data_IF_903447778650
#
_entry.id   IF_903447778650
#
_cell.length_a   1.000
_cell.length_b   1.000
_cell.length_c   1.000
_cell.angle_alpha   90.00
_cell.angle_beta   90.00
_cell.angle_gamma   90.00
#
_symmetry.space_group_name_H-M   'P 1'
#
loop_
_entity.id
_entity.type
_entity.pdbx_description
1 polymer ?
#
# COMPACT_ATOMS: atom_id res chain seq x y z
N UNK A 1 -24.32 -0.16 -32.22
CA UNK A 1 -23.21 0.88 -31.37
C UNK A 1 -21.59 0.16 -31.66
N UNK A 2 -21.29 0.27 -31.90
CA UNK A 2 -19.91 -0.42 -32.66
C UNK A 2 -18.60 -0.17 -31.23
N UNK A 3 -18.11 -0.74 -30.55
CA UNK A 3 -16.97 -0.43 -29.74
C UNK A 3 -16.01 0.42 -29.87
N UNK A 4 -15.89 1.36 -29.07
CA UNK A 4 -14.58 2.09 -28.59
C UNK A 4 -13.25 1.48 -29.28
N UNK A 5 -12.93 2.72 -29.85
CA UNK A 5 -10.92 2.10 -30.09
C UNK A 5 -10.02 2.82 -28.66
N UNK A 6 -9.39 2.31 -28.38
CA UNK A 6 -8.16 2.56 -27.46
C UNK A 6 -6.74 2.47 -28.35
N UNK A 7 -5.61 3.29 -28.27
CA UNK A 7 -4.00 2.97 -28.46
C UNK A 7 -3.52 3.15 -27.49
N UNK A 8 -2.88 2.30 -26.73
CA UNK A 8 -1.89 2.43 -25.85
C UNK A 8 -0.37 2.43 -26.48
N UNK A 9 0.27 2.73 -26.01
CA UNK A 9 1.88 3.21 -26.09
C UNK A 9 2.46 1.38 -25.94
N UNK A 10 3.88 1.11 -26.40
CA UNK A 10 4.13 -0.14 -26.05
C UNK A 10 3.96 -0.30 -24.72
N UNK A 11 3.56 -1.93 -24.27
CA UNK A 11 3.28 -2.54 -23.00
C UNK A 11 4.27 -1.65 -21.63
N UNK A 12 3.94 -1.16 -21.08
CA UNK A 12 4.66 -0.98 -19.61
C UNK A 12 3.69 -1.58 -18.67
N UNK A 13 3.84 -1.11 -17.54
CA UNK A 13 3.27 -1.54 -15.96
C UNK A 13 1.67 -0.54 -16.40
N UNK A 14 2.47 1.03 -16.61
CA UNK A 14 1.11 2.04 -16.37
C UNK A 14 0.05 1.67 -17.73
N UNK A 15 0.59 1.50 -19.19
CA UNK A 15 -0.42 1.27 -19.92
C UNK A 15 -1.13 -0.08 -19.90
N UNK A 16 -0.28 -0.92 -19.20
CA UNK A 16 -0.92 -2.21 -19.34
C UNK A 16 -2.28 -2.18 -17.95
N UNK A 17 -2.22 -1.17 -17.07
CA UNK A 17 -2.98 -0.78 -15.96
C UNK A 17 -4.37 0.20 -16.65
N UNK A 18 -4.00 1.24 -17.27
CA UNK A 18 -4.36 2.18 -17.94
C UNK A 18 -5.69 1.56 -18.65
N UNK A 19 -5.17 0.51 -19.70
CA UNK A 19 -6.10 -0.48 -20.15
C UNK A 19 -6.62 -1.52 -19.45
N UNK A 20 -6.66 -1.77 -18.56
CA UNK A 20 -7.28 -2.27 -17.21
C UNK A 20 -8.21 -1.59 -17.36
N UNK A 21 -8.39 -0.54 -16.74
CA UNK A 21 -9.05 0.22 -15.94
C UNK A 21 -9.66 0.92 -17.01
N UNK A 22 -9.66 1.27 -18.00
CA UNK A 22 -10.42 1.94 -19.46
C UNK A 22 -11.41 0.79 -19.66
N UNK A 23 -10.96 -0.60 -19.71
CA UNK A 23 -11.56 -1.61 -20.02
C UNK A 23 -12.83 -1.37 -18.87
N UNK A 24 -12.28 -1.53 -17.55
CA UNK A 24 -13.72 -1.97 -16.69
C UNK A 24 -14.19 -0.83 -16.28
N UNK A 25 -14.10 0.40 -16.62
CA UNK A 25 -15.12 1.56 -17.04
C UNK A 25 -15.90 1.44 -17.94
N UNK A 26 -15.39 0.80 -18.76
CA UNK A 26 -16.11 0.43 -20.75
C UNK A 26 -17.04 -0.68 -20.24
N UNK A 27 -16.88 -1.42 -19.48
CA UNK A 27 -17.72 -2.78 -19.41
C UNK A 27 -16.91 -3.68 -20.51
N UNK A 28 -15.66 -3.38 -21.04
CA UNK A 28 -15.05 -4.51 -22.25
C UNK A 28 -15.67 -3.63 -23.38
N UNK A 29 -16.47 -2.93 -23.48
CA UNK A 29 -17.01 -1.69 -24.97
C UNK A 29 -16.08 -1.41 -25.48
N UNK A 30 -14.65 -1.93 -25.68
CA UNK A 30 -13.59 -0.84 -26.25
C UNK A 30 -12.54 -2.78 -26.96
N UNK A 31 -12.43 -1.91 -27.75
CA UNK A 31 -11.26 -2.45 -28.36
C UNK A 31 -10.08 -1.94 -28.04
N UNK A 32 -8.68 -2.24 -28.30
CA UNK A 32 -7.64 -2.18 -27.52
C UNK A 32 -6.03 -2.42 -28.47
N UNK A 33 -5.03 -1.64 -28.87
CA UNK A 33 -4.07 -1.87 -29.83
C UNK A 33 -2.95 -0.90 -28.85
N UNK A 34 -1.98 -2.30 -28.77
CA UNK A 34 -0.69 -1.75 -28.39
C UNK A 34 0.23 -1.48 -29.62
N UNK A 35 0.63 -0.33 -29.65
CA UNK A 35 1.35 0.25 -31.43
C UNK A 35 1.95 1.38 -30.69
N UNK A 36 3.94 1.01 -31.57
CA UNK A 36 4.58 2.22 -31.80
C UNK A 36 4.14 3.47 -31.15
N UNK A 37 5.30 4.24 -30.90
CA UNK A 37 4.64 5.83 -30.45
C UNK A 37 4.81 6.36 -31.70
N UNK A 38 5.71 6.32 -32.79
CA UNK A 38 5.68 6.95 -33.94
C UNK A 38 4.23 7.04 -34.56
N UNK A 39 3.51 5.34 -34.76
CA UNK A 39 2.55 4.75 -35.33
C UNK A 39 1.14 5.80 -34.54
N UNK A 40 1.29 5.98 -33.24
CA UNK A 40 0.48 7.00 -32.33
C UNK A 40 0.41 8.00 -32.78
N UNK A 41 1.31 8.77 -33.24
CA UNK A 41 1.53 10.22 -34.03
C UNK A 41 0.69 10.37 -35.11
N UNK A 42 0.79 9.64 -35.70
CA UNK A 42 -0.36 9.37 -37.05
C UNK A 42 -1.72 9.25 -36.98
N UNK A 43 -1.28 8.88 -35.93
CA UNK A 43 -3.05 7.61 -35.42
C UNK A 43 -4.51 8.95 -35.03
N UNK A 44 -5.37 8.12 -35.19
CA UNK A 44 -6.86 9.01 -34.10
C UNK A 44 -7.65 7.68 -33.64
N UNK A 45 -8.05 7.86 -32.43
CA UNK A 45 -9.01 6.59 -31.51
C UNK A 45 -10.03 7.81 -30.32
N UNK A 46 -10.81 6.82 -29.82
CA UNK A 46 -11.83 7.43 -29.19
C UNK A 46 -10.88 7.88 -28.01
N UNK A 47 -10.00 6.98 -27.53
CA UNK A 47 -9.06 6.90 -26.40
C UNK A 47 -7.18 6.52 -26.90
N UNK A 48 -6.30 7.56 -26.38
CA UNK A 48 -5.30 7.57 -26.30
C UNK A 48 -4.52 7.16 -24.73
N UNK A 49 -3.84 6.23 -24.22
CA UNK A 49 -3.34 5.72 -23.41
C UNK A 49 -2.04 5.98 -23.68
N UNK A 50 -1.35 6.30 -22.34
CA UNK A 50 -0.32 6.29 -21.79
C UNK A 50 1.03 7.55 -23.09
N UNK A 51 0.70 8.37 -23.96
CA UNK A 51 1.14 8.82 -25.00
C UNK A 51 0.73 10.08 -25.45
N UNK A 52 2.10 11.26 -25.20
CA UNK A 52 2.13 12.68 -25.60
C UNK A 52 1.32 12.87 -27.05
N UNK A 53 0.82 11.75 -27.36
CA UNK A 53 1.00 12.03 -29.08
C UNK A 53 -0.65 11.49 -29.47
N UNK A 54 -0.41 11.60 -30.97
CA UNK A 54 -1.82 11.01 -31.34
C UNK A 54 -3.22 12.16 -31.04
N UNK A 55 -4.31 11.41 -31.84
CA UNK A 55 -5.65 12.94 -31.74
C UNK A 55 -6.64 11.71 -30.69
N UNK A 56 -6.66 12.08 -29.73
CA UNK A 56 -7.93 11.52 -29.17
C UNK A 56 -9.27 12.24 -29.32
N UNK A 57 -9.83 11.07 -29.71
CA UNK A 57 -11.88 11.58 -29.79
C UNK A 57 -12.60 12.58 -28.63
N UNK A 58 -12.40 11.03 -27.74
CA UNK A 58 -12.68 11.49 -26.38
C UNK A 58 -11.63 12.11 -25.37
N UNK A 59 -10.85 11.20 -25.06
CA UNK A 59 -9.92 11.85 -24.03
C UNK A 59 -8.11 11.24 -24.04
N UNK A 60 -7.77 11.61 -24.05
CA UNK A 60 -5.70 11.76 -23.62
C UNK A 60 -5.48 10.97 -22.30
N UNK A 61 -5.09 9.76 -21.61
CA UNK A 61 -4.83 10.07 -20.61
C UNK A 61 -3.38 9.56 -20.50
N UNK A 62 -2.67 10.80 -20.40
CA UNK A 62 -0.95 10.75 -20.27
C UNK A 62 -0.18 11.70 -19.68
N UNK A 63 0.91 11.10 -19.19
CA UNK A 63 1.54 12.09 -18.49
C UNK A 63 2.88 12.96 -18.57
N UNK A 64 3.57 12.59 -19.43
CA UNK A 64 4.84 12.63 -20.46
C UNK A 64 4.86 14.79 -20.61
N UNK A 65 3.86 14.98 -20.43
CA UNK A 65 4.12 16.55 -20.85
C UNK A 65 4.04 17.14 -19.75
N UNK A 66 3.68 16.62 -18.69
CA UNK A 66 3.12 17.62 -17.47
C UNK A 66 3.86 16.84 -16.10
N UNK A 67 4.47 18.47 -15.60
CA UNK A 67 5.37 18.45 -14.08
C UNK A 67 4.71 17.17 -12.97
N UNK A 68 3.38 17.01 -12.86
CA UNK A 68 2.50 16.15 -12.36
C UNK A 68 3.13 15.02 -11.78
N UNK A 69 3.17 14.49 -10.50
CA UNK A 69 3.63 13.19 -10.39
C UNK A 69 2.57 12.54 -10.16
N UNK A 70 2.14 11.73 -11.43
CA UNK A 70 0.52 10.92 -12.10
C UNK A 70 1.42 10.08 -13.01
N UNK A 71 0.31 9.29 -13.03
CA UNK A 71 0.41 8.19 -14.34
C UNK A 71 -1.02 8.16 -15.01
N UNK A 72 -0.72 7.36 -16.17
CA UNK A 72 -1.71 7.32 -17.13
C UNK A 72 -3.21 6.84 -16.37
N UNK A 73 -2.24 5.91 -15.40
CA UNK A 73 -3.56 4.85 -14.59
C UNK A 73 -4.75 5.80 -14.05
N UNK A 74 -4.16 6.47 -13.39
CA UNK A 74 -4.53 7.50 -12.39
C UNK A 74 -5.47 8.41 -13.06
N UNK A 75 -5.16 8.65 -14.19
CA UNK A 75 -5.99 9.59 -14.99
C UNK A 75 -7.34 9.05 -15.61
N UNK A 76 -6.83 7.55 -15.64
CA UNK A 76 -8.20 6.55 -15.98
C UNK A 76 -8.83 6.38 -14.76
N UNK A 77 -8.72 6.50 -13.90
CA UNK A 77 -9.32 6.29 -12.83
C UNK A 77 -10.27 7.63 -12.22
N UNK A 78 -9.44 9.05 -12.47
CA UNK A 78 -10.19 10.12 -12.08
C UNK A 78 -11.39 10.51 -13.29
N UNK A 79 -10.99 10.26 -14.05
CA UNK A 79 -11.59 10.85 -14.94
C UNK A 79 -13.47 10.21 -14.85
N UNK A 80 -12.93 9.04 -14.85
CA UNK A 80 -14.61 7.80 -14.85
C UNK A 80 -14.92 7.85 -13.35
N UNK A 81 -14.01 8.48 -12.35
CA UNK A 81 -14.40 8.39 -10.77
C UNK A 81 -14.88 7.47 -10.76
N UNK A 82 -13.86 6.25 -10.72
CA UNK A 82 -13.82 5.03 -9.88
C UNK A 82 -13.28 5.32 -8.94
N UNK A 83 -13.97 3.88 -8.33
CA UNK A 83 -14.38 3.95 -6.20
C UNK A 83 -12.07 3.78 -5.77
N UNK A 84 -12.54 3.84 -4.22
CA UNK A 84 -11.19 3.63 -3.96
C UNK A 84 -10.29 2.69 -4.15
N UNK A 85 -10.40 1.89 -4.50
CA UNK A 85 -10.11 0.25 -4.53
C UNK A 85 -9.66 0.61 -6.01
N UNK A 86 -10.12 1.09 -7.16
CA UNK A 86 -9.43 1.65 -8.53
C UNK A 86 -8.39 2.73 -8.10
N UNK A 87 -9.03 3.28 -7.87
CA UNK A 87 -7.56 4.67 -7.22
C UNK A 87 -6.18 4.06 -6.51
N UNK A 88 -6.91 2.83 -5.78
CA UNK A 88 -5.42 2.74 -4.86
C UNK A 88 -4.68 1.20 -5.71
N UNK A 89 -5.30 0.98 -6.62
CA UNK A 89 -4.07 0.23 -7.31
C UNK A 89 -3.87 1.22 -8.86
N UNK A 90 -4.32 2.45 -9.52
CA UNK A 90 -3.39 3.33 -9.97
C UNK A 90 -2.75 4.19 -9.20
N UNK A 91 -3.01 4.28 -7.81
CA UNK A 91 -1.35 4.55 -6.79
C UNK A 91 -0.72 3.69 -6.84
N UNK A 92 -0.94 2.35 -6.36
CA UNK A 92 0.44 1.40 -6.67
C UNK A 92 1.37 1.00 -8.08
N UNK A 93 0.90 1.39 -9.20
CA UNK A 93 0.72 1.49 -10.71
C UNK A 93 1.62 2.94 -10.39
N UNK A 94 1.01 4.17 -10.74
CA UNK A 94 1.55 5.10 -10.27
C UNK A 94 3.59 5.27 -9.71
N UNK A 95 2.88 4.41 -8.54
CA UNK A 95 4.38 4.86 -7.38
C UNK A 95 5.58 3.51 -8.10
N UNK A 96 5.39 2.69 -8.69
CA UNK A 96 5.77 1.92 -9.85
C UNK A 96 6.69 2.63 -10.97
N UNK A 97 5.74 3.05 -11.51
CA UNK A 97 6.29 4.04 -12.85
C UNK A 97 7.15 5.34 -12.79
N UNK A 98 6.83 6.25 -11.53
CA UNK A 98 7.33 7.29 -11.31
C UNK A 98 8.62 6.89 -10.49
N UNK A 99 9.02 5.72 -10.71
CA UNK A 99 10.40 5.46 -9.69
C UNK A 99 10.48 5.27 -8.35
N UNK A 100 9.12 5.35 -7.77
CA UNK A 100 9.02 6.21 -6.48
C UNK A 100 9.93 5.16 -5.20
N UNK A 101 10.62 4.32 -5.38
CA UNK A 101 11.81 3.82 -4.77
C UNK A 101 12.88 4.40 -4.86
N UNK A 102 12.74 5.89 -5.62
CA UNK A 102 13.90 6.67 -5.52
C UNK A 102 13.65 8.06 -4.69
N UNK A 103 12.61 7.65 -4.30
CA UNK A 103 11.75 8.90 -3.26
C UNK A 103 11.37 8.47 -1.89
N UNK A 104 12.37 7.20 -1.31
CA UNK A 104 12.15 6.43 -0.01
C UNK A 104 11.26 7.03 1.16
N UNK A 105 10.20 7.10 1.00
CA UNK A 105 8.86 7.14 1.73
C UNK A 105 8.79 5.92 2.21
N UNK A 106 9.04 4.90 1.82
CA UNK A 106 8.74 3.04 2.17
C UNK A 106 10.06 2.25 1.86
N UNK A 107 10.88 1.48 2.50
CA UNK A 107 11.58 0.93 2.06
C UNK A 107 10.90 -0.49 2.31
N UNK A 108 10.57 -1.33 0.76
CA UNK A 108 10.73 -2.39 0.64
C UNK A 108 8.84 -2.36 0.22
N UNK A 109 8.68 -2.21 -1.38
CA UNK A 109 8.49 -3.51 -2.00
C UNK A 109 9.05 -2.81 -3.29
N UNK A 110 9.88 -4.04 -4.33
CA UNK A 110 10.25 -4.06 -5.38
C UNK A 110 9.65 -3.34 -6.38
N UNK A 111 9.94 -3.40 -7.55
CA UNK A 111 9.14 -3.28 -8.94
C UNK A 111 8.62 -4.45 -9.17
N UNK A 112 8.03 -4.97 -8.26
CA UNK A 112 7.49 -6.82 -8.71
C UNK A 112 6.17 -7.16 -9.74
N UNK A 113 5.51 -5.92 -9.69
CA UNK A 113 4.34 -5.69 -10.87
C UNK A 113 5.30 -5.41 -11.98
N UNK A 114 5.96 -4.42 -11.92
CA UNK A 114 7.16 -4.23 -13.87
C UNK A 114 7.94 -4.99 -13.61
N UNK A 115 8.61 -5.39 -12.87
CA UNK A 115 8.83 -6.78 -13.09
C UNK A 115 8.66 -8.21 -13.66
N UNK A 116 7.32 -8.66 -13.36
CA UNK A 116 6.72 -9.40 -13.74
C UNK A 116 6.54 -9.09 -15.04
N UNK A 117 5.75 -7.85 -15.63
CA UNK A 117 5.37 -7.60 -16.80
C UNK A 117 6.76 -7.75 -17.76
N UNK A 118 7.73 -7.19 -17.19
CA UNK A 118 8.77 -6.91 -18.12
C UNK A 118 9.70 -8.92 -18.47
N UNK A 119 9.39 -9.76 -17.28
CA UNK A 119 9.43 -11.28 -17.36
C UNK A 119 9.10 -11.65 -18.25
N UNK A 120 7.66 -11.28 -18.63
CA UNK A 120 6.60 -12.12 -19.36
C UNK A 120 6.68 -11.76 -21.12
N UNK A 121 7.49 -10.24 -20.95
CA UNK A 121 7.88 -9.89 -22.19
C UNK A 121 9.13 -10.20 -22.62
N UNK A 122 10.18 -10.93 -21.78
CA UNK A 122 11.39 -11.64 -22.12
C UNK A 122 11.21 -12.93 -22.38
N UNK A 123 9.99 -13.40 -21.52
CA UNK A 123 9.91 -14.88 -22.00
C UNK A 123 8.96 -15.18 -23.26
N UNK A 124 8.87 -13.64 -24.24
CA UNK A 124 8.00 -14.16 -25.08
C UNK A 124 6.49 -13.87 -25.33
N UNK A 125 5.78 -13.36 -24.19
CA UNK A 125 4.49 -13.62 -24.12
C UNK A 125 4.31 -12.29 -25.13
N UNK A 126 2.98 -12.55 -26.07
CA UNK A 126 1.96 -11.28 -26.29
C UNK A 126 1.21 -10.63 -25.65
N UNK A 127 1.34 -9.67 -25.82
CA UNK A 127 0.31 -8.54 -25.47
C UNK A 127 -1.19 -8.70 -24.83
N UNK A 128 -2.09 -9.80 -25.72
CA UNK A 128 -2.95 -10.26 -24.74
C UNK A 128 -3.13 -11.28 -24.19
N UNK A 129 -1.46 -11.75 -24.26
CA UNK A 129 -1.56 -12.79 -22.88
C UNK A 129 -1.16 -12.03 -21.66
N UNK A 130 0.07 -10.92 -21.80
CA UNK A 130 0.37 -10.72 -20.37
C UNK A 130 -0.50 -9.85 -19.87
N UNK A 131 -1.81 -9.23 -20.60
CA UNK A 131 -2.89 -8.68 -20.50
C UNK A 131 -4.06 -9.24 -19.21
N UNK A 132 -4.16 -11.00 -19.70
CA UNK A 132 -4.90 -11.72 -19.15
C UNK A 132 -4.21 -12.05 -18.05
N UNK A 133 -2.61 -12.03 -17.65
CA UNK A 133 -2.10 -12.54 -16.54
C UNK A 133 -2.19 -11.22 -15.77
N UNK A 134 -2.09 -9.81 -16.03
CA UNK A 134 -2.11 -8.66 -15.09
C UNK A 134 -3.70 -8.05 -14.95
N UNK A 135 -4.60 -8.48 -15.78
CA UNK A 135 -6.44 -8.93 -15.34
C UNK A 135 -6.32 -9.53 -14.25
N UNK A 136 -5.99 -10.90 -13.89
CA UNK A 136 -6.31 -11.44 -12.71
C UNK A 136 -5.48 -11.18 -11.94
N UNK A 137 -4.04 -10.57 -11.65
CA UNK A 137 -3.63 -9.89 -10.52
C UNK A 137 -4.15 -8.57 -10.00
N UNK A 138 -4.34 -7.81 -10.94
CA UNK A 138 -5.36 -6.66 -10.71
C UNK A 138 -6.37 -7.00 -10.24
N UNK A 139 -7.28 -7.68 -10.48
CA UNK A 139 -8.88 -7.88 -9.64
C UNK A 139 -8.36 -8.76 -8.73
N UNK A 140 -7.53 -9.28 -8.37
CA UNK A 140 -7.26 -9.66 -7.08
C UNK A 140 -7.03 -8.42 -5.70
N UNK A 141 -6.40 -7.96 -6.42
CA UNK A 141 -5.77 -6.33 -5.96
C UNK A 141 -6.79 -5.83 -5.67
N UNK A 142 -7.92 -5.27 -6.69
CA UNK A 142 -9.06 -4.93 -6.18
C UNK A 142 -9.82 -5.53 -5.12
N UNK A 143 -10.35 -6.92 -5.01
CA UNK A 143 -10.94 -7.15 -4.14
C UNK A 143 -9.86 -7.37 -2.95
N UNK A 144 -8.86 -7.67 -2.69
CA UNK A 144 -7.85 -6.75 -1.66
C UNK A 144 -8.30 -5.68 -1.07
N UNK A 145 -8.32 -4.46 -1.84
CA UNK A 145 -8.61 -3.03 -1.25
C UNK A 145 -9.95 -2.92 -1.12
N UNK A 146 -10.77 -3.42 -1.75
CA UNK A 146 -12.35 -3.68 -1.38
C UNK A 146 -12.35 -3.79 0.32
N UNK A 147 -11.61 -5.31 0.34
CA UNK A 147 -11.38 -5.68 1.72
C UNK A 147 -11.01 -4.86 2.89
N UNK A 148 -9.92 -4.36 2.42
CA UNK A 148 -8.94 -3.53 3.16
C UNK A 148 -9.64 -2.45 4.05
N UNK A 149 -10.72 -1.53 2.86
CA UNK A 149 -11.61 -0.43 3.27
C UNK A 149 -12.41 -0.65 4.64
N UNK A 150 -12.95 -2.09 4.56
CA UNK A 150 -13.94 -2.58 5.77
C UNK A 150 -12.99 -3.01 6.87
N UNK A 151 -11.35 -3.34 6.76
CA UNK A 151 -10.85 -3.76 7.67
C UNK A 151 -10.36 -1.99 8.46
N UNK A 152 -10.30 -1.27 7.45
CA UNK A 152 -10.09 0.40 8.30
C UNK A 152 -10.95 0.60 9.23
N UNK A 153 -12.60 0.32 8.85
CA UNK A 153 -13.46 0.60 9.61
C UNK A 153 -13.42 0.07 11.04
N UNK A 154 -13.25 -1.56 10.71
CA UNK A 154 -12.85 -2.31 12.08
C UNK A 154 -11.92 -1.79 13.14
N UNK A 155 -10.77 -1.56 12.54
CA UNK A 155 -9.29 -0.77 12.97
C UNK A 155 -10.13 0.32 13.85
N UNK A 156 -10.80 1.52 13.37
CA UNK A 156 -11.27 2.67 13.67
C UNK A 156 -11.86 2.41 14.76
N UNK A 157 -12.96 1.12 14.83
CA UNK A 157 -13.95 0.85 16.13
C UNK A 157 -12.86 0.16 17.36
N UNK A 158 -11.61 -0.43 17.10
CA UNK A 158 -11.46 -0.96 18.08
C UNK A 158 -9.72 -0.51 18.03
N UNK A 159 -9.93 1.01 17.98
CA UNK A 159 -8.76 1.61 18.70
C UNK A 159 -8.93 1.62 19.92
N UNK A 160 -8.16 1.68 20.56
CA UNK A 160 -7.61 1.45 22.28
C UNK A 160 -7.17 2.67 22.62
N UNK A 161 -5.94 3.45 21.95
CA UNK A 161 -5.18 4.71 21.90
C UNK A 161 -4.69 5.04 20.68
N UNK A 162 -4.83 6.39 20.63
CA UNK A 162 -4.06 6.83 19.57
C UNK A 162 -3.64 8.30 20.30
N UNK A 163 -2.16 8.94 20.06
CA UNK A 163 -1.33 9.85 20.77
C UNK A 163 -1.91 10.74 19.55
N UNK A 164 -1.63 12.10 19.85
CA UNK A 164 -1.24 13.48 18.92
C UNK A 164 -0.39 13.25 17.88
N UNK A 165 -0.55 13.60 16.69
CA UNK A 165 0.13 13.14 15.60
C UNK A 165 0.46 11.71 15.29
N UNK A 166 -0.36 10.68 15.88
CA UNK A 166 -0.62 9.41 15.25
C UNK A 166 0.98 8.50 15.91
N UNK A 167 2.06 9.28 16.44
CA UNK A 167 3.14 8.59 16.65
C UNK A 167 2.99 6.91 17.52
N UNK A 168 2.06 7.14 18.03
CA UNK A 168 1.62 5.80 18.76
C UNK A 168 0.55 5.45 18.62
N UNK A 169 -0.16 4.19 18.11
CA UNK A 169 -1.20 3.38 17.69
C UNK A 169 -1.67 2.23 17.98
N UNK A 170 -2.85 2.12 19.15
CA UNK A 170 -3.02 0.84 19.80
C UNK A 170 -4.30 0.35 19.18
N UNK A 171 -4.20 -1.19 18.91
CA UNK A 171 -5.76 -1.70 18.03
C UNK A 171 -5.90 -3.12 19.14
N UNK A 172 -7.32 -3.04 19.50
CA UNK A 172 -6.99 -4.55 20.07
C UNK A 172 -7.79 -5.38 18.91
N UNK A 173 -7.02 -6.18 18.24
CA UNK A 173 -7.27 -7.22 17.23
C UNK A 173 -6.09 -7.50 16.42
N UNK A 174 -6.11 -8.57 16.03
CA UNK A 174 -5.01 -9.29 15.19
C UNK A 174 -5.36 -8.63 13.34
N UNK A 175 -5.49 -7.19 13.30
CA UNK A 175 -5.11 -6.72 12.03
C UNK A 175 -4.04 -6.36 11.11
N UNK A 176 -4.07 -6.85 9.66
CA UNK A 176 -3.26 -6.27 8.81
C UNK A 176 -2.01 -5.21 9.30
N UNK A 177 -0.67 -5.42 9.46
CA UNK A 177 -0.09 -4.35 9.76
C UNK A 177 0.29 -3.61 8.57
N UNK A 178 0.35 -4.21 7.56
CA UNK A 178 0.49 -3.43 6.04
C UNK A 178 -0.98 -2.26 5.91
N UNK A 179 -2.39 -2.57 6.27
CA UNK A 179 -3.30 -2.02 6.16
C UNK A 179 -3.09 -1.13 7.26
N UNK A 180 -2.67 -0.83 8.39
CA UNK A 180 -2.80 -0.13 9.64
C UNK A 180 -1.64 1.01 9.25
N UNK A 181 -0.03 0.23 8.89
CA UNK A 181 0.80 1.45 8.46
C UNK A 181 0.31 2.15 7.17
N UNK A 182 -0.03 2.07 6.56
CA UNK A 182 -0.53 2.60 5.58
C UNK A 182 -1.95 3.51 5.37
N UNK A 183 -3.01 3.07 6.01
CA UNK A 183 -3.99 4.09 6.19
C UNK A 183 -3.90 4.95 7.63
N UNK A 184 -3.38 4.94 8.61
CA UNK A 184 -3.28 5.62 9.97
C UNK A 184 -1.97 6.02 10.34
N UNK A 185 -0.85 5.56 9.42
CA UNK A 185 0.84 6.14 9.15
C UNK A 185 1.36 5.92 10.79
N UNK A 186 1.45 5.24 12.01
CA UNK A 186 1.83 5.14 12.70
C UNK A 186 3.24 5.09 12.98
N UNK A 187 3.59 5.77 13.68
CA UNK A 187 5.55 5.46 14.18
C UNK A 187 5.58 3.79 14.56
N UNK A 188 4.32 4.24 15.79
CA UNK A 188 4.67 2.40 16.66
C UNK A 188 3.29 2.24 16.55
N UNK A 189 2.98 1.03 16.12
CA UNK A 189 1.72 0.44 16.75
C UNK A 189 1.68 -1.31 17.38
N UNK A 190 0.82 -0.74 18.20
CA UNK A 190 0.80 -1.73 19.57
C UNK A 190 -0.34 -2.49 19.41
N UNK A 191 -0.44 -3.78 19.01
CA UNK A 191 -1.69 -4.94 19.35
C UNK A 191 -1.51 -5.22 19.85
N UNK A 192 -3.21 -5.17 20.63
CA UNK A 192 -3.32 -6.54 21.74
C UNK A 192 -4.53 -7.23 20.78
N UNK A 193 -4.28 -8.84 21.70
CA UNK A 193 -5.02 -9.51 21.08
C UNK A 193 -5.39 -10.47 22.09
N UNK A 194 -6.25 -11.54 22.08
CA UNK A 194 -6.62 -12.80 22.99
C UNK A 194 -5.16 -13.61 23.18
N UNK A 195 -3.66 -13.60 22.07
CA UNK A 195 -2.93 -14.18 22.18
C UNK A 195 -1.77 -13.32 22.83
N UNK A 196 -1.88 -12.47 23.16
CA UNK A 196 -1.09 -11.33 23.83
C UNK A 196 -1.15 -9.73 23.32
N UNK A 197 0.12 -9.20 23.29
CA UNK A 197 0.37 -7.73 23.24
C UNK A 197 1.64 -7.77 22.39
N UNK A 198 1.79 -6.57 21.44
CA UNK A 198 3.04 -6.66 20.63
C UNK A 198 3.15 -5.36 20.11
N UNK A 199 4.20 -5.01 19.93
CA UNK A 199 4.87 -3.10 19.43
C UNK A 199 5.92 -3.47 18.23
N UNK A 200 5.27 -3.17 17.45
CA UNK A 200 6.00 -2.89 15.90
C UNK A 200 6.61 -1.36 16.22
N UNK A 201 7.72 -0.96 15.24
CA UNK A 201 8.28 0.08 15.01
C UNK A 201 8.32 0.20 13.67
N UNK A 202 8.00 0.95 12.96
CA UNK A 202 7.80 1.25 11.63
C UNK A 202 9.20 1.38 10.86
N UNK A 203 9.42 1.07 9.52
CA UNK A 203 10.66 0.54 9.34
C UNK A 203 11.51 1.86 8.59
N UNK A 204 10.79 3.07 8.54
CA UNK A 204 10.86 3.96 8.40
C UNK A 204 11.79 4.66 9.89
N UNK A 205 11.50 4.43 10.33
CA UNK A 205 12.20 5.04 11.68
C UNK A 205 13.60 3.62 12.28
N UNK A 206 14.98 4.39 12.59
CA UNK A 206 16.13 3.81 12.91
C UNK A 206 16.26 3.80 14.61
N UNK A 207 15.41 4.59 15.44
CA UNK A 207 15.10 4.43 16.51
C UNK A 207 13.94 5.35 16.88
N UNK A 208 13.81 5.41 18.25
CA UNK A 208 14.31 4.45 19.75
C UNK A 208 14.68 3.01 19.09
N UNK A 209 15.44 2.19 19.52
CA UNK A 209 15.47 0.63 20.00
C UNK A 209 14.24 0.59 21.13
N UNK A 210 13.50 -0.43 20.49
CA UNK A 210 12.35 -0.78 21.48
C UNK A 210 12.96 -2.02 22.54
N UNK A 211 14.57 -2.10 22.45
CA UNK A 211 15.30 -3.17 23.99
C UNK A 211 15.37 -2.09 24.74
N UNK A 212 15.69 -1.04 25.14
CA UNK A 212 15.88 0.11 25.57
C UNK A 212 14.24 0.53 26.61
N UNK A 213 12.96 -0.16 25.65
CA UNK A 213 11.95 -0.16 26.86
C UNK A 213 11.78 -0.67 27.71
N UNK A 214 13.05 -2.28 28.19
CA UNK A 214 12.72 -2.78 28.79
C UNK A 214 12.41 -2.98 29.86
N UNK A 215 13.36 -1.61 30.80
CA UNK A 215 12.91 -1.37 32.18
C UNK A 215 11.42 -0.41 32.51
N UNK A 216 11.07 0.43 31.39
CA UNK A 216 9.26 0.82 31.25
C UNK A 216 8.81 -0.23 31.66
N UNK A 217 8.69 -1.16 30.82
CA UNK A 217 7.87 -2.44 30.54
C UNK A 217 8.10 -3.32 32.34
N UNK A 218 9.22 -3.34 32.84
CA UNK A 218 9.74 -3.96 34.08
C UNK A 218 9.09 -3.62 35.64
N UNK A 219 8.65 -2.11 34.94
CA UNK A 219 7.97 -0.77 36.25
C UNK A 219 6.05 -1.20 35.93
N UNK A 220 5.67 -1.74 34.84
CA UNK A 220 4.53 -1.74 33.97
C UNK A 220 3.71 -2.94 34.09
N UNK A 221 4.25 -4.10 34.01
CA UNK A 221 4.15 -5.17 33.55
C UNK A 221 4.07 -6.68 34.95
N UNK A 222 2.98 -6.53 35.09
CA UNK A 222 2.65 -7.82 36.67
C UNK A 222 3.47 -8.96 35.99
N UNK A 223 4.48 -9.57 36.89
CA UNK A 223 5.88 -9.73 36.44
C UNK A 223 7.06 -9.78 35.80
N UNK A 224 6.93 -8.30 35.64
CA UNK A 224 8.82 -8.16 35.43
C UNK A 224 8.87 -7.75 33.75
N UNK A 225 10.13 -8.97 33.30
CA UNK A 225 10.27 -9.05 31.68
C UNK A 225 10.35 -10.55 31.23
N UNK A 226 10.51 -11.37 32.41
CA UNK A 226 10.72 -12.95 31.83
C UNK A 226 10.38 -13.30 31.20
N UNK A 227 8.81 -13.09 30.46
CA UNK A 227 8.08 -13.73 29.14
C UNK A 227 7.81 -12.47 27.92
N UNK A 228 8.76 -11.41 27.90
CA UNK A 228 8.60 -10.36 27.16
C UNK A 228 9.89 -10.98 26.08
N UNK A 229 9.77 -10.92 24.57
CA UNK A 229 10.48 -11.02 24.15
C UNK A 229 10.74 -9.69 23.18
N UNK A 230 12.27 -9.60 23.16
CA UNK A 230 12.73 -8.39 22.35
C UNK A 230 13.58 -8.52 21.29
N UNK A 231 13.21 -7.94 20.05
CA UNK A 231 13.67 -8.32 18.57
C UNK A 231 15.21 -7.91 19.24
N UNK A 232 16.28 -8.66 18.15
CA UNK A 232 17.39 -8.37 18.95
C UNK A 232 17.92 -7.32 18.15
N UNK A 233 17.34 -6.72 17.06
CA UNK A 233 17.19 -5.23 16.15
C UNK A 233 16.89 -4.19 16.66
N UNK A 234 15.41 -4.03 17.57
CA UNK A 234 15.03 -3.48 18.08
C UNK A 234 13.91 -3.04 17.79
N UNK A 235 13.22 -3.66 16.70
CA UNK A 235 12.25 -3.18 15.95
C UNK A 235 11.02 -3.26 16.64
N UNK A 236 11.07 -4.71 17.59
CA UNK A 236 9.76 -5.29 17.54
C UNK A 236 9.74 -5.64 19.39
N UNK A 237 9.08 -5.94 20.19
CA UNK A 237 8.54 -6.23 21.30
C UNK A 237 7.30 -6.90 21.23
N UNK A 238 6.84 -8.20 22.29
CA UNK A 238 6.07 -8.63 22.54
C UNK A 238 6.00 -9.73 23.88
N UNK A 239 4.79 -9.91 24.08
CA UNK A 239 4.21 -11.38 24.96
C UNK A 239 3.67 -11.74 24.55
N UNK A 240 3.63 -13.54 24.57
CA UNK A 240 2.44 -14.07 24.32
C UNK A 240 1.87 -14.69 25.72
N UNK A 241 0.42 -14.78 25.39
CA UNK A 241 -0.34 -15.43 26.72
C UNK A 241 -0.97 -17.04 26.19
N UNK A 242 -1.20 -17.70 26.51
CA UNK A 242 -1.66 -18.76 26.94
C UNK A 242 -3.31 -18.52 27.03
N UNK A 243 -4.18 -18.39 26.43
CA UNK A 243 -5.65 -17.74 27.26
C UNK A 243 -6.53 -18.50 27.74
N UNK A 244 -6.19 -19.93 27.34
CA UNK A 244 -7.08 -21.04 27.72
C UNK A 244 -6.44 -21.83 29.32
N UNK A 245 -5.69 -20.82 29.68
CA UNK A 245 -5.41 -21.37 31.39
C UNK A 245 -5.65 -20.08 31.64
N UNK A 246 -5.98 -19.26 31.59
CA UNK A 246 -6.87 -17.97 32.43
C UNK A 246 -5.97 -17.00 32.56
N UNK A 247 -4.82 -16.58 31.57
CA UNK A 247 -3.79 -15.70 31.61
C UNK A 247 -4.24 -14.65 31.10
N UNK A 248 -3.60 -13.60 31.33
CA UNK A 248 -4.43 -12.30 31.14
C UNK A 248 -2.95 -11.55 30.79
N UNK A 249 -3.00 -10.21 29.83
CA UNK A 249 -1.99 -9.75 29.46
C UNK A 249 -1.29 -8.95 30.66
N UNK A 250 0.12 -8.71 30.59
CA UNK A 250 0.33 -8.69 32.03
C UNK A 250 0.09 -6.61 31.91
N UNK A 251 0.05 -6.40 31.45
CA UNK A 251 0.06 -4.59 30.74
C UNK A 251 -1.71 -4.16 30.92
N UNK A 252 -1.66 -2.97 31.49
CA UNK A 252 -2.97 -2.34 30.71
C UNK A 252 -2.52 -1.90 29.51
N UNK A 253 -3.08 -2.28 28.17
CA UNK A 253 -2.89 -1.44 27.32
C UNK A 253 -2.17 0.10 26.87
N UNK A 254 -3.88 0.98 27.62
CA UNK A 254 -3.58 2.18 27.16
C UNK A 254 -2.51 2.94 28.09
N UNK A 255 -2.31 2.46 29.33
CA UNK A 255 -0.69 2.88 29.69
C UNK A 255 0.32 2.36 29.48
N UNK A 256 -0.02 0.95 28.96
CA UNK A 256 1.48 0.48 28.38
C UNK A 256 1.95 1.52 26.73
N UNK A 257 1.31 1.78 26.10
CA UNK A 257 0.77 2.99 25.01
C UNK A 257 1.45 4.60 25.51
N UNK A 258 0.45 4.94 26.68
CA UNK A 258 1.37 6.40 27.36
C UNK A 258 2.48 6.36 27.31
N UNK A 259 3.08 4.93 28.40
CA UNK A 259 4.80 5.14 28.88
C UNK A 259 5.64 4.86 27.15
N UNK A 260 4.76 4.50 26.40
CA UNK A 260 5.51 3.90 24.91
C UNK A 260 5.81 5.31 24.28
N UNK A 261 4.77 6.00 24.41
CA UNK A 261 4.97 7.51 24.01
C UNK A 261 5.56 8.59 24.95
N UNK A 262 5.78 8.37 25.71
CA UNK A 262 6.89 8.87 26.55
C UNK A 262 8.36 8.94 26.56
N UNK A 263 8.44 7.02 26.42
CA UNK A 263 9.56 6.72 26.18
C UNK A 263 10.02 7.64 24.52
N UNK A 264 9.31 7.06 23.65
CA UNK A 264 9.43 7.93 22.43
C UNK A 264 10.30 9.91 22.66
N UNK A 265 9.69 9.82 22.89
CA UNK A 265 9.48 11.40 23.47
C UNK A 265 10.88 11.59 24.40
N UNK A 266 11.09 11.22 24.84
CA UNK A 266 12.40 11.41 25.73
C UNK A 266 13.90 10.35 24.80
N UNK A 267 13.74 9.76 24.07
CA UNK A 267 14.92 9.51 22.89
C UNK A 267 15.08 10.32 21.61
N UNK A 268 13.78 11.30 21.53
CA UNK A 268 13.76 12.26 19.89
C UNK A 268 14.43 13.22 20.93
N UNK A 269 15.18 13.56 21.93
CA UNK A 269 15.74 14.72 22.24
C UNK A 269 16.78 14.37 22.22
N UNK A 270 17.57 14.95 21.73
CA UNK A 270 19.14 15.12 21.58
C UNK A 270 19.53 15.57 23.01
N UNK A 271 20.66 14.84 23.51
CA UNK A 271 21.03 14.98 24.52
C UNK A 271 22.31 16.19 23.67
#
# INVERSE_FOLDING_TARGET
>A
MGKFLALASPPDLDAVASVYLLKRALNDNIEVRYIDHSVIEASEADYILDSPHGKARIMRFDHHDTKDWTCSAMKVAEYFKMGKAERRLAEAVCWQDNAGWRSLGRDGMDNLLDTALKSLMVAGYRPDQFEDVFKRIFDAMIVKFQEDEKVVMQIEENTIFRSEGNEVLTVNGDFPKDVIFQEFRPQFLVKVSRWGISVTRSAKLQAPDLSDFKDVIASISRGGTDRWFFHPQGFYIGYSINPDNGEEIPVNPELFSRELLEFVKKKATPH
#
